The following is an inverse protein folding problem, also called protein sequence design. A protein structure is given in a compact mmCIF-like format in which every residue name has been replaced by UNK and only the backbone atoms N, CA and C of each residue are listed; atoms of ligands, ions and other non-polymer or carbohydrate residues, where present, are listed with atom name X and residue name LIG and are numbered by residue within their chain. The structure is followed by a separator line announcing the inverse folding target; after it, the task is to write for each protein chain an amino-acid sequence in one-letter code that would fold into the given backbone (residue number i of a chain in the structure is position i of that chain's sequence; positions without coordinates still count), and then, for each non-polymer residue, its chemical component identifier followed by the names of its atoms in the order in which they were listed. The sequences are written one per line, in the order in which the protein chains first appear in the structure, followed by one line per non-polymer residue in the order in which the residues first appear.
data_IF_721316482958
#
_entry.id   IF_721316482958
#
_cell.length_a   1.000
_cell.length_b   1.000
_cell.length_c   1.000
_cell.angle_alpha   90.00
_cell.angle_beta   90.00
_cell.angle_gamma   90.00
#
_symmetry.space_group_name_H-M   'P 1'
#
loop_
_entity.id
_entity.type
_entity.pdbx_description
1 polymer ?
#
# COMPACT_ATOMS: atom_id res chain seq x y z
N UNK A 1 23.02 78.42 -11.88
CA UNK A 1 23.54 76.92 -12.05
C UNK A 1 25.04 76.43 -11.78
N UNK A 2 25.28 75.37 -11.07
CA UNK A 2 24.08 74.24 -11.04
C UNK A 2 24.84 73.29 -10.00
N UNK A 3 23.96 73.01 -8.66
CA UNK A 3 24.14 71.71 -8.76
C UNK A 3 24.09 70.33 -9.11
N UNK A 4 25.06 69.61 -8.79
CA UNK A 4 25.40 68.36 -8.74
C UNK A 4 27.10 68.12 -7.86
N UNK A 5 26.86 68.04 -7.21
CA UNK A 5 27.13 65.79 -6.15
C UNK A 5 26.96 65.95 -5.30
N UNK A 6 26.26 66.20 -4.20
CA UNK A 6 26.19 65.58 -2.96
C UNK A 6 25.12 65.03 -2.28
N UNK A 7 24.26 64.05 -2.88
CA UNK A 7 23.14 63.60 -2.30
C UNK A 7 22.72 61.87 -2.95
N UNK A 8 23.07 61.55 -3.11
CA UNK A 8 23.45 59.48 -3.93
C UNK A 8 23.90 58.65 -3.00
N UNK A 9 24.08 58.78 -1.66
CA UNK A 9 25.22 57.89 -0.81
C UNK A 9 24.13 57.27 0.22
N UNK A 10 23.09 57.97 0.61
CA UNK A 10 22.73 57.98 1.57
C UNK A 10 20.99 57.53 1.78
N UNK A 11 20.52 57.13 0.56
CA UNK A 11 19.30 56.23 0.71
C UNK A 11 19.06 54.71 0.19
N UNK A 12 20.24 54.17 0.52
CA UNK A 12 19.63 52.71 0.80
C UNK A 12 20.21 51.76 2.03
N UNK A 13 19.83 52.64 3.68
CA UNK A 13 19.52 52.18 4.16
C UNK A 13 18.21 52.18 5.30
N UNK A 14 17.63 52.64 4.47
CA UNK A 14 15.84 51.83 4.51
C UNK A 14 15.72 50.01 4.29
N UNK A 15 16.39 49.92 5.40
CA UNK A 15 16.27 47.97 5.26
C UNK A 15 15.32 47.84 5.34
N UNK A 16 14.77 47.11 4.05
CA UNK A 16 13.25 47.12 3.94
C UNK A 16 12.78 45.88 5.24
N UNK A 17 12.13 46.86 6.16
CA UNK A 17 10.97 45.64 7.35
C UNK A 17 9.82 44.63 5.99
N UNK A 18 10.95 43.56 6.14
CA UNK A 18 9.50 43.06 5.49
C UNK A 18 8.77 42.90 6.89
N UNK A 19 7.50 43.39 6.56
CA UNK A 19 6.34 43.05 7.47
C UNK A 19 6.08 41.74 7.22
N UNK A 20 6.67 41.02 8.42
CA UNK A 20 6.58 39.49 8.32
C UNK A 20 4.63 40.09 8.99
N UNK A 21 3.88 39.59 7.78
CA UNK A 21 2.57 39.38 7.78
C UNK A 21 2.18 38.58 9.04
N UNK A 22 1.47 39.21 10.21
CA UNK A 22 2.03 37.86 11.28
C UNK A 22 0.93 36.86 10.97
N UNK A 23 1.67 35.19 11.05
CA UNK A 23 0.96 34.34 10.82
C UNK A 23 -0.71 33.95 11.84
N UNK A 24 -1.38 33.57 11.09
CA UNK A 24 -2.85 32.93 11.81
C UNK A 24 -2.53 32.59 13.49
N UNK A 25 -1.59 31.52 13.21
CA UNK A 25 -0.97 30.97 14.70
C UNK A 25 -0.36 32.08 15.58
N UNK A 26 0.48 33.10 15.72
CA UNK A 26 0.56 34.64 16.48
C UNK A 26 -0.70 35.17 16.78
N UNK A 27 -1.49 35.47 15.70
CA UNK A 27 -2.64 36.18 15.91
C UNK A 27 -3.67 35.61 16.69
N UNK A 28 -4.01 34.10 16.80
CA UNK A 28 -4.81 33.08 17.51
C UNK A 28 -4.12 33.01 19.32
N UNK A 29 -2.73 32.99 19.20
CA UNK A 29 -1.66 32.92 20.56
C UNK A 29 -2.36 34.47 20.95
N UNK A 30 -2.14 35.86 20.49
CA UNK A 30 -2.45 36.67 20.87
C UNK A 30 -3.80 36.86 21.72
N UNK A 31 -4.77 36.81 20.51
CA UNK A 31 -5.85 36.56 20.79
C UNK A 31 -6.53 35.89 22.21
N UNK A 32 -5.47 34.65 22.44
CA UNK A 32 -5.50 33.95 23.99
C UNK A 32 -5.71 34.58 25.13
N UNK A 33 -4.03 35.52 24.81
CA UNK A 33 -3.88 36.02 25.94
C UNK A 33 -4.80 37.10 26.55
N UNK A 34 -4.81 37.98 25.27
CA UNK A 34 -6.23 39.22 25.38
C UNK A 34 -7.31 38.30 26.02
N UNK A 35 -7.96 37.36 25.59
CA UNK A 35 -9.41 36.66 26.50
C UNK A 35 -8.91 36.52 27.68
N UNK A 36 -7.57 35.89 28.03
CA UNK A 36 -6.98 35.44 29.67
C UNK A 36 -7.07 37.14 30.43
N UNK A 37 -6.69 37.50 29.59
CA UNK A 37 -6.27 39.03 30.49
C UNK A 37 -8.04 39.47 30.69
N UNK A 38 -8.96 38.95 30.14
CA UNK A 38 -10.35 39.54 30.72
C UNK A 38 -10.49 41.14 29.36
N UNK A 39 -9.46 41.20 28.26
CA UNK A 39 -9.86 42.34 27.66
C UNK A 39 -10.47 41.64 25.93
N UNK A 40 -11.81 41.47 26.63
CA UNK A 40 -12.41 40.83 25.27
C UNK A 40 -12.55 41.62 23.94
N UNK A 41 -12.75 42.66 23.71
CA UNK A 41 -13.08 43.34 22.39
C UNK A 41 -11.63 43.11 21.66
N UNK A 42 -10.11 43.41 22.32
CA UNK A 42 -9.12 43.06 21.74
C UNK A 42 -9.08 41.38 21.43
N UNK A 43 -9.17 40.91 21.94
CA UNK A 43 -9.23 38.99 21.44
C UNK A 43 -10.31 38.82 20.59
N UNK A 44 -11.55 39.77 20.33
CA UNK A 44 -12.23 39.29 19.59
C UNK A 44 -11.83 39.63 18.31
N UNK A 45 -11.44 40.85 18.10
CA UNK A 45 -10.54 41.44 17.00
C UNK A 45 -9.74 40.09 16.20
N UNK A 46 -8.28 39.96 17.12
CA UNK A 46 -7.13 39.37 16.56
C UNK A 46 -7.72 37.68 16.58
N UNK A 47 -8.62 37.40 17.19
CA UNK A 47 -8.96 35.79 16.98
C UNK A 47 -9.98 35.62 15.55
N UNK A 48 -10.84 36.67 15.64
CA UNK A 48 -11.38 36.72 13.71
C UNK A 48 -10.38 36.98 12.58
N UNK A 49 -9.56 37.82 12.52
CA UNK A 49 -8.29 37.78 12.14
C UNK A 49 -7.39 36.90 11.76
N UNK A 50 -7.47 35.76 12.82
CA UNK A 50 -6.69 34.80 12.57
C UNK A 50 -7.70 33.65 11.70
N UNK A 51 -8.74 33.87 11.93
CA UNK A 51 -9.90 33.48 11.15
C UNK A 51 -9.84 33.14 9.93
N UNK A 52 -9.75 34.94 9.92
CA UNK A 52 -9.67 35.64 7.90
C UNK A 52 -8.20 34.64 7.63
N UNK A 53 -7.01 35.06 7.95
CA UNK A 53 -5.88 34.68 7.48
C UNK A 53 -6.11 33.26 7.39
N UNK A 54 -6.17 31.96 8.34
CA UNK A 54 -6.56 30.90 7.93
C UNK A 54 -7.19 30.68 6.20
N UNK A 55 -8.31 30.92 6.14
CA UNK A 55 -8.92 30.84 4.88
C UNK A 55 -7.98 30.78 3.83
N UNK A 56 -7.36 31.98 4.17
CA UNK A 56 -5.81 31.99 2.27
C UNK A 56 -5.07 30.90 2.42
N UNK A 57 -4.33 30.18 3.80
CA UNK A 57 -3.55 29.49 3.94
C UNK A 57 -3.08 28.44 4.17
N UNK A 58 -4.73 27.84 4.04
CA UNK A 58 -5.08 26.19 4.31
C UNK A 58 -4.76 25.90 6.27
N UNK A 59 -4.99 26.53 6.81
CA UNK A 59 -4.93 26.45 7.97
C UNK A 59 -5.18 24.95 8.53
N UNK A 60 -4.60 23.81 9.75
CA UNK A 60 -4.82 22.87 10.07
C UNK A 60 -6.45 23.18 10.68
N UNK A 61 -7.24 21.94 10.51
CA UNK A 61 -8.58 22.21 11.31
C UNK A 61 -8.68 22.01 12.80
N UNK A 62 -7.35 21.71 13.08
CA UNK A 62 -7.41 22.07 15.00
C UNK A 62 -6.84 22.97 15.40
N UNK A 63 -5.84 23.41 14.61
CA UNK A 63 -6.16 25.59 15.08
C UNK A 63 -6.97 26.20 14.62
N UNK A 64 -8.06 26.14 13.65
CA UNK A 64 -9.07 26.68 13.45
C UNK A 64 -10.16 26.28 14.48
N UNK A 65 -10.20 25.08 15.01
CA UNK A 65 -11.43 24.46 16.30
C UNK A 65 -11.23 25.50 17.25
N UNK A 66 -9.84 25.48 17.76
CA UNK A 66 -9.04 26.06 18.70
C UNK A 66 -9.64 27.92 18.72
N UNK A 67 -9.48 28.42 17.46
CA UNK A 67 -9.45 29.72 17.46
C UNK A 67 -10.73 30.17 17.31
N UNK A 68 -12.34 29.10 17.17
CA UNK A 68 -13.54 29.55 17.22
C UNK A 68 -13.91 28.97 18.37
N UNK A 69 -13.71 28.42 19.06
CA UNK A 69 -13.66 28.31 20.51
C UNK A 69 -13.51 29.20 21.49
N UNK A 70 -12.42 30.14 21.27
CA UNK A 70 -12.28 31.14 22.29
C UNK A 70 -13.11 32.33 21.61
N UNK A 71 -13.07 32.38 20.31
CA UNK A 71 -13.73 33.92 19.90
C UNK A 71 -15.14 33.32 20.16
N UNK A 72 -15.78 32.20 20.14
CA UNK A 72 -17.31 32.19 20.94
C UNK A 72 -17.91 32.27 22.31
N UNK A 73 -16.32 31.82 23.37
CA UNK A 73 -16.57 32.22 24.78
C UNK A 73 -16.26 33.56 24.98
N UNK A 74 -15.35 34.72 23.78
CA UNK A 74 -15.04 35.94 23.94
C UNK A 74 -16.14 36.90 23.77
N UNK A 75 -17.09 36.41 22.70
CA UNK A 75 -18.42 36.80 22.39
C UNK A 75 -18.91 36.80 23.13
N UNK A 76 -19.49 35.33 23.60
CA UNK A 76 -20.09 35.17 25.12
C UNK A 76 -20.03 36.32 26.14
N UNK A 77 -18.77 36.47 26.73
CA UNK A 77 -18.32 38.04 27.54
C UNK A 77 -18.05 38.78 27.43
N UNK A 78 -18.26 39.39 26.21
CA UNK A 78 -19.15 40.59 25.43
C UNK A 78 -20.43 40.77 25.43
N UNK A 79 -21.50 39.68 25.68
CA UNK A 79 -22.32 40.05 25.31
C UNK A 79 -23.19 39.92 24.50
N UNK A 80 -22.42 39.22 23.29
CA UNK A 80 -22.59 39.06 21.80
C UNK A 80 -23.15 37.43 22.01
N UNK A 81 -24.47 37.39 22.44
CA UNK A 81 -24.66 35.66 22.32
C UNK A 81 -24.56 35.33 21.01
N UNK A 82 -25.16 35.83 19.69
CA UNK A 82 -25.70 35.36 18.82
C UNK A 82 -24.58 35.00 17.84
N UNK A 83 -23.39 35.98 18.12
CA UNK A 83 -21.84 35.64 17.29
C UNK A 83 -21.06 34.86 17.91
N UNK A 84 -21.50 34.43 19.66
CA UNK A 84 -20.87 33.15 20.26
C UNK A 84 -21.51 31.86 19.84
N UNK A 85 -22.86 31.76 19.31
CA UNK A 85 -23.61 30.84 18.80
C UNK A 85 -23.46 30.72 17.11
N UNK A 86 -23.35 31.52 16.58
CA UNK A 86 -22.29 31.14 14.84
C UNK A 86 -20.99 31.09 14.76
N UNK A 87 -19.96 31.00 15.79
CA UNK A 87 -18.84 30.45 15.78
C UNK A 87 -18.83 29.39 16.44
N UNK A 88 -19.58 28.99 17.60
CA UNK A 88 -19.91 27.69 18.02
C UNK A 88 -20.41 26.72 16.45
N UNK A 89 -21.71 27.46 16.21
CA UNK A 89 -22.20 26.34 14.81
C UNK A 89 -20.68 26.12 14.37
N UNK A 90 -20.91 27.06 13.57
CA UNK A 90 -19.03 26.65 12.51
C UNK A 90 -18.20 25.86 13.18
N UNK A 91 -17.93 25.93 14.06
CA UNK A 91 -16.91 24.89 14.73
C UNK A 91 -17.51 23.31 14.90
N UNK A 92 -19.06 23.14 15.44
CA UNK A 92 -19.49 21.73 15.35
C UNK A 92 -19.41 21.28 13.99
N UNK A 93 -20.03 22.23 12.80
CA UNK A 93 -19.73 21.95 11.51
C UNK A 93 -18.66 21.26 11.06
N UNK A 94 -17.25 21.94 11.59
CA UNK A 94 -16.08 21.57 11.18
C UNK A 94 -15.80 20.77 11.78
N UNK A 95 -15.96 20.64 12.85
CA UNK A 95 -15.85 18.98 13.74
C UNK A 95 -16.95 18.53 14.78
N UNK A 96 -18.03 17.28 14.92
CA UNK A 96 -19.11 16.98 15.23
C UNK A 96 -18.46 16.45 16.89
N UNK A 97 -17.10 15.97 16.72
CA UNK A 97 -16.80 15.05 18.02
C UNK A 97 -16.32 16.67 18.67
N UNK A 98 -15.80 17.60 18.51
CA UNK A 98 -15.25 18.54 19.32
C UNK A 98 -15.25 19.08 20.82
N UNK A 99 -15.53 18.61 21.82
CA UNK A 99 -15.47 19.34 22.96
C UNK A 99 -14.70 20.40 23.71
N UNK A 100 -15.15 21.48 24.24
CA UNK A 100 -14.53 22.39 24.53
C UNK A 100 -14.09 21.81 26.34
N UNK A 101 -12.45 22.08 26.03
CA UNK A 101 -12.01 21.69 27.21
C UNK A 101 -12.48 22.29 28.76
N UNK A 102 -13.31 21.66 30.08
CA UNK A 102 -13.83 22.36 30.86
C UNK A 102 -12.99 22.75 32.28
N UNK A 103 -11.96 22.50 31.78
CA UNK A 103 -10.82 23.10 32.55
C UNK A 103 -10.15 24.48 32.25
N UNK A 104 -10.25 24.43 30.85
CA UNK A 104 -9.90 26.03 30.17
C UNK A 104 -11.08 27.15 30.17
N UNK A 105 -12.41 26.34 29.72
CA UNK A 105 -13.87 27.34 29.25
C UNK A 105 -14.66 27.13 30.61
N UNK A 106 -14.80 28.30 31.42
CA UNK A 106 -15.90 27.82 32.22
C UNK A 106 -17.77 27.54 31.96
N UNK A 107 -18.59 27.00 32.95
CA UNK A 107 -19.37 25.94 32.85
C UNK A 107 -20.74 26.99 31.73
N UNK A 108 -20.55 28.51 31.50
CA UNK A 108 -21.43 29.43 30.61
C UNK A 108 -21.16 29.15 29.23
N UNK A 109 -20.07 28.95 29.23
CA UNK A 109 -19.38 28.45 27.69
C UNK A 109 -19.42 27.20 27.31
N UNK A 110 -19.40 25.97 27.82
CA UNK A 110 -19.51 24.77 27.74
C UNK A 110 -20.79 24.13 27.84
N UNK A 111 -21.85 24.72 28.46
CA UNK A 111 -23.58 24.57 28.53
C UNK A 111 -23.57 25.28 26.61
N UNK A 112 -23.34 26.83 26.56
CA UNK A 112 -23.76 27.49 25.13
C UNK A 112 -23.31 26.56 24.21
N UNK A 113 -22.04 25.39 24.05
CA UNK A 113 -21.90 24.78 23.17
C UNK A 113 -22.21 23.27 23.10
N UNK A 114 -22.86 23.17 24.13
CA UNK A 114 -23.96 21.94 24.38
C UNK A 114 -25.29 22.19 23.45
N UNK A 115 -26.10 23.12 24.03
CA UNK A 115 -26.75 23.98 23.15
C UNK A 115 -26.92 24.08 21.60
N UNK A 116 -25.54 24.57 21.62
CA UNK A 116 -25.83 24.85 19.95
C UNK A 116 -25.40 23.62 19.23
N UNK A 117 -24.56 22.20 19.81
CA UNK A 117 -24.13 21.10 19.53
C UNK A 117 -25.57 20.41 19.28
N UNK A 118 -26.67 20.46 20.19
CA UNK A 118 -27.81 19.77 19.69
C UNK A 118 -28.91 20.59 18.90
N UNK A 119 -28.48 21.61 18.64
CA UNK A 119 -29.37 22.95 17.63
C UNK A 119 -28.87 22.63 16.14
N UNK A 120 -27.72 22.02 16.15
CA UNK A 120 -26.46 22.15 15.33
C UNK A 120 -26.55 20.37 14.53
N UNK A 121 -27.56 20.48 13.64
CA UNK A 121 -26.85 19.10 13.00
C UNK A 121 -26.33 18.83 12.09
N UNK A 122 -25.13 17.67 12.48
CA UNK A 122 -23.90 17.56 11.68
C UNK A 122 -23.21 16.04 11.74
N UNK A 123 -22.99 15.88 10.76
CA UNK A 123 -22.33 14.33 10.58
C UNK A 123 -21.24 14.40 10.18
N UNK A 124 -20.23 13.97 10.73
CA UNK A 124 -18.61 13.73 10.02
C UNK A 124 -18.58 12.26 9.46
N UNK A 125 -17.39 11.79 9.21
CA UNK A 125 -16.37 10.73 8.75
C UNK A 125 -15.58 11.04 9.35
N UNK A 126 -14.55 10.03 10.30
CA UNK A 126 -13.43 9.90 10.23
C UNK A 126 -13.23 7.93 10.36
N UNK A 127 -11.52 8.13 9.15
CA UNK A 127 -11.51 7.02 8.98
C UNK A 127 -9.82 7.14 8.81
N UNK A 128 -9.09 6.20 9.23
CA UNK A 128 -7.41 5.86 9.67
C UNK A 128 -6.72 5.90 8.15
N UNK A 129 -5.88 7.13 7.87
CA UNK A 129 -5.28 7.25 6.73
C UNK A 129 -4.67 5.74 5.92
N UNK A 130 -4.15 5.03 6.34
CA UNK A 130 -3.44 3.86 5.94
C UNK A 130 -4.63 2.54 6.14
N UNK A 131 -5.09 1.35 6.29
CA UNK A 131 -5.23 0.51 6.90
C UNK A 131 -4.71 -0.63 6.34
N UNK A 132 -3.99 -1.70 6.82
CA UNK A 132 -3.56 -2.84 6.24
C UNK A 132 -4.83 -3.81 6.82
N UNK A 133 -5.51 -5.10 6.24
CA UNK A 133 -6.23 -5.55 6.60
C UNK A 133 -5.90 -7.16 5.63
N UNK A 134 -6.68 -8.10 6.59
CA UNK A 134 -6.42 -9.79 6.32
C UNK A 134 -7.73 -9.95 6.34
N UNK A 135 -8.42 -9.93 4.96
CA UNK A 135 -9.98 -10.80 5.04
C UNK A 135 -10.13 -11.86 5.69
N UNK A 136 -9.25 -12.65 5.80
CA UNK A 136 -9.60 -14.59 6.31
C UNK A 136 -8.69 -14.52 7.71
N UNK A 137 -8.65 -14.01 8.05
CA UNK A 137 -7.06 -14.13 9.48
C UNK A 137 -8.05 -13.31 10.81
N UNK A 138 -7.80 -12.07 10.55
CA UNK A 138 -8.17 -11.12 11.56
C UNK A 138 -7.67 -9.55 11.08
N UNK A 139 -8.62 -8.61 11.14
CA UNK A 139 -8.35 -7.09 10.23
C UNK A 139 -9.94 -6.84 10.02
N UNK A 140 -10.25 -5.69 10.06
CA UNK A 140 -11.19 -4.62 9.62
C UNK A 140 -10.89 -3.35 9.44
N UNK A 141 -11.27 -3.09 8.46
CA UNK A 141 -11.49 -1.11 7.89
C UNK A 141 -12.45 -0.96 8.80
N UNK A 142 -12.18 -0.07 9.84
CA UNK A 142 -13.09 0.98 10.07
C UNK A 142 -13.01 2.06 10.37
N UNK A 143 -14.00 2.64 9.93
CA UNK A 143 -14.84 4.10 9.69
C UNK A 143 -15.76 4.50 10.92
N UNK A 144 -15.12 5.54 11.69
CA UNK A 144 -16.00 5.65 12.90
C UNK A 144 -17.00 7.22 12.29
N UNK A 145 -18.16 7.03 12.11
CA UNK A 145 -19.51 7.89 11.95
C UNK A 145 -19.85 8.68 13.33
N UNK A 146 -19.82 10.30 13.02
CA UNK A 146 -19.82 11.08 13.82
C UNK A 146 -21.22 11.51 13.79
N UNK A 147 -22.11 11.80 14.77
CA UNK A 147 -23.23 12.88 14.33
C UNK A 147 -23.53 13.70 15.87
N UNK A 148 -23.25 14.99 15.86
CA UNK A 148 -23.88 15.77 16.82
C UNK A 148 -25.23 16.14 17.34
N UNK A 149 -26.11 15.45 16.90
CA UNK A 149 -27.16 15.22 17.57
C UNK A 149 -28.01 13.24 17.07
N UNK A 150 -29.04 13.00 17.54
CA UNK A 150 -29.54 11.84 16.88
C UNK A 150 -29.96 11.39 15.34
N UNK A 151 -29.18 10.63 14.61
CA UNK A 151 -28.85 10.89 13.18
C UNK A 151 -29.42 9.86 12.80
N UNK A 152 -30.60 9.62 11.44
CA UNK A 152 -30.71 8.04 10.85
C UNK A 152 -29.91 8.08 9.29
N UNK A 153 -28.91 7.17 9.41
CA UNK A 153 -27.84 6.97 8.33
C UNK A 153 -27.36 5.78 8.27
N UNK A 154 -27.35 5.65 7.02
CA UNK A 154 -27.27 4.82 5.95
C UNK A 154 -25.39 5.07 5.47
N UNK A 155 -24.75 3.47 5.60
CA UNK A 155 -23.24 4.08 5.61
C UNK A 155 -22.93 2.85 4.20
N UNK A 156 -23.21 3.32 2.85
CA UNK A 156 -22.41 2.46 1.68
C UNK A 156 -20.94 2.71 1.19
N UNK A 157 -20.65 1.21 0.93
CA UNK A 157 -19.69 1.24 -0.39
C UNK A 157 -19.78 1.34 -1.43
N UNK A 158 -19.57 1.87 -2.29
CA UNK A 158 -19.26 1.63 -3.63
C UNK A 158 -18.23 2.15 -4.29
N UNK A 159 -17.87 1.20 -5.73
CA UNK A 159 -16.88 1.75 -6.39
C UNK A 159 -16.85 2.84 -7.03
N UNK A 160 -15.42 3.89 -7.23
CA UNK A 160 -15.83 5.14 -7.98
C UNK A 160 -16.57 5.75 -9.31
N UNK A 161 -17.15 4.51 -10.03
CA UNK A 161 -18.06 3.93 -11.14
C UNK A 161 -19.49 4.53 -10.63
N UNK A 162 -19.84 3.95 -8.91
CA UNK A 162 -21.41 3.93 -8.81
C UNK A 162 -21.76 2.80 -8.50
N UNK A 163 -20.69 1.82 -8.90
CA UNK A 163 -21.41 0.17 -8.94
C UNK A 163 -21.10 -0.17 -7.54
N UNK A 164 -22.68 -0.55 -6.52
CA UNK A 164 -22.42 -0.87 -5.47
C UNK A 164 -21.67 -1.96 -4.75
N UNK A 165 -21.02 -2.14 -3.88
CA UNK A 165 -19.84 -3.03 -3.07
C UNK A 165 -20.61 -3.39 -2.01
N UNK A 166 -21.12 -2.94 -1.01
CA UNK A 166 -21.72 -3.40 0.35
C UNK A 166 -22.45 -2.36 1.03
N UNK A 167 -23.81 -2.45 1.71
CA UNK A 167 -24.23 -1.81 2.75
C UNK A 167 -23.62 -1.91 3.99
N UNK A 168 -22.92 -1.02 4.74
CA UNK A 168 -21.75 -1.59 6.18
C UNK A 168 -22.85 -1.08 7.31
N UNK A 169 -23.63 -0.62 7.50
CA UNK A 169 -24.28 0.09 8.39
C UNK A 169 -25.65 0.59 7.78
N UNK A 170 -26.94 0.42 8.70
CA UNK A 170 -27.88 1.13 8.70
C UNK A 170 -28.53 1.26 9.56
N UNK A 171 -29.01 2.64 10.32
CA UNK A 171 -29.38 2.87 11.76
C UNK A 171 -28.97 4.36 12.01
N UNK A 172 -29.87 4.19 13.70
CA UNK A 172 -29.63 5.49 14.11
C UNK A 172 -28.16 5.83 14.66
N UNK A 173 -27.42 7.13 14.98
CA UNK A 173 -26.32 7.63 15.40
C UNK A 173 -26.72 8.48 16.25
N UNK A 174 -25.97 8.27 17.81
CA UNK A 174 -26.26 9.58 19.00
C UNK A 174 -25.53 10.82 19.10
N UNK A 175 -23.84 9.86 19.10
CA UNK A 175 -23.34 10.16 18.91
C UNK A 175 -21.86 10.04 18.21
N UNK A 176 -22.02 8.75 18.38
CA UNK A 176 -20.65 8.08 17.52
C UNK A 176 -21.05 6.34 16.69
N UNK A 177 -20.52 5.88 15.72
CA UNK A 177 -20.94 4.50 15.54
C UNK A 177 -19.49 3.84 14.50
N UNK A 178 -19.36 2.61 15.33
CA UNK A 178 -17.92 2.11 14.29
C UNK A 178 -18.26 1.24 13.36
N UNK A 179 -18.12 1.69 12.09
CA UNK A 179 -18.88 0.73 11.34
C UNK A 179 -17.35 0.20 10.54
N UNK A 180 -17.58 -1.34 10.19
CA UNK A 180 -16.46 -2.30 9.83
C UNK A 180 -16.37 -2.56 8.12
N UNK A 181 -15.32 -2.84 7.65
CA UNK A 181 -15.34 -3.28 6.42
C UNK A 181 -14.29 -4.67 6.59
N UNK A 182 -14.09 -5.56 6.45
CA UNK A 182 -13.79 -7.38 6.10
C UNK A 182 -12.77 -7.20 4.68
N UNK A 183 -12.50 -6.11 4.00
CA UNK A 183 -12.62 -6.58 2.76
C UNK A 183 -12.93 -7.22 1.55
N UNK A 184 -14.31 -7.29 1.52
CA UNK A 184 -15.47 -8.47 0.74
C UNK A 184 -16.10 -7.65 0.35
N UNK A 185 -16.78 -7.90 -1.02
CA UNK A 185 -17.57 -7.12 -1.53
C UNK A 185 -19.44 -8.34 -1.42
N UNK A 186 -20.34 -7.80 -1.24
CA UNK A 186 -21.68 -8.36 -0.66
C UNK A 186 -21.86 -9.96 -1.33
N UNK A 187 -20.96 -10.31 -2.55
CA UNK A 187 -20.92 -11.57 -2.92
C UNK A 187 -19.80 -12.58 -1.98
N UNK A 188 -19.15 -12.28 -1.36
CA UNK A 188 -17.95 -12.71 -0.20
C UNK A 188 -16.85 -12.48 -1.04
N UNK A 189 -16.34 -12.38 -1.90
CA UNK A 189 -15.37 -12.07 -3.04
C UNK A 189 -14.67 -10.76 -2.53
N UNK A 190 -13.30 -11.16 -2.67
CA UNK A 190 -12.33 -9.95 -2.00
C UNK A 190 -12.44 -8.77 -2.89
N UNK A 191 -12.63 -7.54 -2.48
CA UNK A 191 -12.86 -6.25 -3.17
C UNK A 191 -11.45 -6.19 -4.41
N UNK A 192 -11.59 -5.77 -5.50
CA UNK A 192 -10.52 -5.42 -6.16
C UNK A 192 -9.23 -4.49 -6.39
N UNK A 193 -8.73 -4.30 -6.87
CA UNK A 193 -7.49 -3.19 -7.18
C UNK A 193 -8.53 -1.67 -7.41
N UNK A 194 -8.91 -1.13 -6.93
CA UNK A 194 -9.23 0.21 -7.71
C UNK A 194 -9.45 1.48 -6.38
N UNK A 195 -10.02 2.31 -6.53
CA UNK A 195 -10.77 3.07 -6.07
C UNK A 195 -12.78 3.22 -5.39
N UNK A 196 -12.81 3.29 -4.59
CA UNK A 196 -14.03 3.26 -3.60
C UNK A 196 -14.40 4.52 -3.08
N UNK A 197 -15.76 4.60 -2.89
CA UNK A 197 -16.39 6.16 -2.02
C UNK A 197 -17.33 5.12 -0.96
N UNK A 198 -16.67 5.35 0.18
CA UNK A 198 -17.09 5.41 1.27
C UNK A 198 -18.49 6.60 1.66
N UNK A 199 -19.48 5.95 1.51
CA UNK A 199 -20.70 7.32 1.92
C UNK A 199 -21.41 7.31 2.80
N UNK A 200 -21.99 8.55 3.73
CA UNK A 200 -22.75 8.63 4.75
C UNK A 200 -23.76 9.52 4.29
N UNK A 201 -24.64 8.67 4.20
CA UNK A 201 -25.81 9.49 3.52
C UNK A 201 -26.88 9.63 4.39
N UNK A 202 -27.62 10.87 4.88
CA UNK A 202 -28.21 10.67 6.24
C UNK A 202 -30.30 10.07 5.25
N UNK A 203 -30.46 8.98 6.26
CA UNK A 203 -31.68 8.77 5.38
C UNK A 203 -33.06 9.79 5.39
N UNK A 204 -33.23 10.81 6.31
CA UNK A 204 -34.07 11.48 6.48
C UNK A 204 -33.72 13.23 6.25
N UNK A 205 -33.44 13.51 4.84
CA UNK A 205 -33.24 14.33 4.06
C UNK A 205 -33.93 15.65 4.58
N UNK A 206 -33.99 16.72 5.05
CA UNK A 206 -34.31 18.30 5.72
C UNK A 206 -33.08 18.91 4.77
N UNK A 207 -34.15 20.14 4.05
CA UNK A 207 -33.38 21.18 3.99
C UNK A 207 -32.14 21.53 4.85
N UNK A 208 -32.33 21.87 6.13
CA UNK A 208 -31.41 22.58 6.64
C UNK A 208 -30.75 21.26 7.59
N UNK A 209 -31.01 19.86 7.42
CA UNK A 209 -29.80 18.62 7.51
C UNK A 209 -28.51 18.54 7.39
N UNK A 210 -28.12 17.52 8.17
CA UNK A 210 -26.05 17.49 7.61
C UNK A 210 -26.75 16.64 5.97
N UNK A 211 -24.95 17.56 5.51
CA UNK A 211 -25.45 16.61 3.91
C UNK A 211 -24.62 14.85 4.02
N UNK A 212 -24.60 14.45 2.99
CA UNK A 212 -23.88 13.39 2.56
C UNK A 212 -22.83 13.23 2.49
N UNK A 213 -21.98 12.52 3.16
CA UNK A 213 -20.15 12.58 3.49
C UNK A 213 -19.99 11.94 2.81
N UNK A 214 -18.39 11.91 1.63
CA UNK A 214 -17.69 10.93 1.11
C UNK A 214 -16.29 10.75 1.70
N UNK A 215 -15.94 9.71 1.76
CA UNK A 215 -14.02 9.59 1.54
C UNK A 215 -13.75 8.81 0.53
N UNK A 216 -12.87 9.14 -0.30
CA UNK A 216 -12.16 8.15 -1.55
C UNK A 216 -11.35 7.66 -0.52
N UNK A 217 -11.82 5.96 -1.07
CA UNK A 217 -10.80 5.51 -0.26
C UNK A 217 -10.00 4.33 -1.98
N UNK A 218 -8.68 4.57 -1.48
CA UNK A 218 -7.74 3.67 -2.69
C UNK A 218 -7.23 2.41 -2.06
N UNK A 219 -7.93 0.88 -2.43
CA UNK A 219 -7.34 -0.41 -2.14
C UNK A 219 -6.48 -0.86 -3.11
N UNK A 220 -5.67 -1.28 -2.66
CA UNK A 220 -4.85 -2.27 -3.62
C UNK A 220 -4.21 -3.70 -2.48
N UNK A 221 -4.52 -5.14 -3.11
CA UNK A 221 -4.05 -5.97 -2.90
C UNK A 221 -2.22 -6.12 -3.23
N UNK A 222 -1.90 -5.90 -1.50
CA UNK A 222 -0.60 -6.65 -1.90
C UNK A 222 -0.63 -8.12 -1.92
N UNK A 223 0.73 -8.73 -2.87
CA UNK A 223 0.80 -10.53 -2.93
C UNK A 223 1.35 -10.36 -1.46
N UNK A 224 1.36 -11.64 -0.82
CA UNK A 224 1.99 -11.80 0.36
C UNK A 224 3.86 -11.99 0.04
N UNK A 225 4.86 -11.46 0.86
CA UNK A 225 5.92 -12.15 0.76
C UNK A 225 6.21 -14.01 0.81
N UNK A 226 6.32 -14.52 -0.42
CA UNK A 226 7.13 -15.81 -0.23
C UNK A 226 8.28 -16.04 -0.34
N UNK A 227 9.08 -17.24 0.15
CA UNK A 227 9.80 -17.83 0.01
C UNK A 227 10.73 -18.17 -1.19
N UNK A 228 12.08 -17.62 -1.17
CA UNK A 228 12.93 -17.79 -2.38
C UNK A 228 12.84 -19.85 -2.94
N UNK A 229 12.64 -19.70 -3.94
CA UNK A 229 12.34 -21.52 -4.33
C UNK A 229 14.31 -21.72 -3.82
N UNK A 230 14.19 -22.82 -3.99
CA UNK A 230 15.51 -23.39 -3.69
C UNK A 230 16.12 -23.21 -5.11
N UNK A 231 17.64 -23.25 -4.80
CA UNK A 231 18.22 -23.13 -6.24
C UNK A 231 18.24 -24.78 -6.92
N UNK A 232 17.76 -24.44 -8.56
CA UNK A 232 18.40 -25.71 -9.14
C UNK A 232 19.27 -26.89 -8.89
N UNK A 233 18.95 -28.11 -8.84
CA UNK A 233 19.80 -29.60 -8.47
C UNK A 233 21.17 -29.23 -9.15
N UNK A 234 21.29 -28.21 -10.43
CA UNK A 234 22.87 -28.41 -10.87
C UNK A 234 23.71 -27.23 -9.64
N UNK A 235 22.96 -26.41 -9.08
CA UNK A 235 23.91 -25.84 -7.96
C UNK A 235 23.96 -26.22 -6.24
N UNK A 236 24.45 -27.22 -6.08
CA UNK A 236 25.89 -27.56 -6.31
C UNK A 236 25.49 -28.43 -7.53
N UNK A 237 26.37 -28.65 -8.43
CA UNK A 237 26.49 -29.59 -9.06
C UNK A 237 26.55 -31.35 -8.92
N UNK A 238 25.47 -32.34 -9.34
CA UNK A 238 25.64 -33.92 -9.34
C UNK A 238 26.55 -34.33 -9.78
N UNK A 239 27.07 -35.06 -9.09
CA UNK A 239 28.22 -36.36 -9.63
C UNK A 239 27.69 -36.95 -10.79
N UNK A 240 28.85 -37.11 -11.55
CA UNK A 240 28.34 -38.05 -12.90
C UNK A 240 27.64 -39.86 -12.50
N UNK A 241 26.68 -39.67 -12.99
CA UNK A 241 25.59 -41.10 -12.68
C UNK A 241 25.88 -42.13 -13.84
N UNK A 242 27.01 -41.78 -14.66
CA UNK A 242 27.34 -42.75 -15.86
C UNK A 242 28.82 -42.71 -15.85
N UNK A 243 29.61 -43.71 -16.22
CA UNK A 243 31.02 -43.92 -17.28
C UNK A 243 30.77 -43.22 -18.15
N UNK A 244 31.83 -42.29 -18.35
CA UNK A 244 31.62 -41.50 -19.97
C UNK A 244 32.37 -42.94 -20.83
N UNK A 245 31.39 -42.42 -21.88
CA UNK A 245 31.99 -43.34 -23.03
C UNK A 245 33.12 -43.06 -24.42
N UNK A 246 34.17 -41.90 -23.65
CA UNK A 246 35.24 -41.69 -24.44
C UNK A 246 36.69 -42.49 -24.13
N UNK A 247 36.89 -43.83 -23.65
CA UNK A 247 37.48 -44.46 -23.70
C UNK A 247 37.23 -45.56 -24.89
N UNK A 248 36.14 -46.09 -25.30
CA UNK A 248 35.68 -46.55 -26.04
C UNK A 248 35.40 -46.01 -27.63
N UNK A 249 35.00 -45.08 -27.47
CA UNK A 249 35.15 -44.53 -29.19
C UNK A 249 37.12 -44.40 -29.49
N UNK A 250 37.73 -44.44 -28.73
CA UNK A 250 39.54 -44.11 -29.00
C UNK A 250 39.93 -46.11 -29.37
N UNK A 251 39.21 -47.09 -28.28
CA UNK A 251 39.65 -47.95 -29.40
C UNK A 251 38.77 -48.43 -30.61
N UNK A 252 37.79 -47.66 -30.97
CA UNK A 252 36.63 -47.98 -32.03
C UNK A 252 37.60 -47.02 -33.31
N UNK A 253 38.17 -46.12 -33.11
CA UNK A 253 39.58 -45.29 -33.74
C UNK A 253 40.82 -45.68 -34.07
N UNK A 254 40.96 -46.51 -33.20
CA UNK A 254 42.31 -47.29 -33.05
C UNK A 254 41.93 -48.89 -33.88
N UNK A 255 41.05 -49.75 -34.08
CA UNK A 255 40.67 -50.40 -34.36
C UNK A 255 40.31 -50.57 -36.13
N UNK A 256 39.82 -49.05 -36.23
CA UNK A 256 39.25 -48.83 -38.22
C UNK A 256 40.70 -48.29 -38.53
N UNK A 257 41.80 -47.89 -37.86
CA UNK A 257 42.72 -47.56 -38.40
C UNK A 257 43.79 -49.00 -39.08
N UNK A 258 44.09 -49.89 -37.73
CA UNK A 258 44.17 -51.30 -37.84
C UNK A 258 43.67 -52.32 -39.42
N UNK A 259 42.05 -52.13 -39.11
CA UNK A 259 41.40 -52.85 -40.29
C UNK A 259 41.73 -52.17 -41.43
N UNK A 260 41.77 -50.71 -41.42
CA UNK A 260 42.42 -50.08 -42.96
C UNK A 260 43.51 -51.11 -43.53
N UNK A 261 44.70 -50.41 -42.48
CA UNK A 261 46.29 -51.23 -42.70
C UNK A 261 46.23 -52.73 -43.24
N UNK A 262 45.22 -53.34 -42.66
CA UNK A 262 45.65 -55.50 -43.03
C UNK A 262 44.29 -55.35 -44.28
N UNK A 263 43.76 -54.06 -44.76
CA UNK A 263 43.51 -54.18 -46.30
C UNK A 263 43.93 -53.81 -47.37
N UNK A 264 44.76 -52.81 -47.18
CA UNK A 264 45.37 -52.62 -47.79
C UNK A 264 47.06 -52.64 -48.46
N UNK A 265 47.66 -53.59 -47.14
CA UNK A 265 49.07 -53.80 -47.31
C UNK A 265 49.11 -55.06 -48.30
N UNK A 266 48.06 -55.66 -48.57
CA UNK A 266 48.57 -56.80 -49.86
C UNK A 266 48.89 -55.68 -51.09
N UNK A 267 48.35 -55.17 -51.33
CA UNK A 267 48.18 -54.23 -52.69
C UNK A 267 49.75 -53.74 -52.95
N UNK A 268 50.27 -53.70 -52.70
CA UNK A 268 51.21 -52.86 -52.52
C UNK A 268 52.76 -54.14 -52.08
N UNK A 269 52.31 -55.30 -52.34
CA UNK A 269 53.52 -56.16 -52.19
C UNK A 269 53.08 -57.36 -53.18
N UNK A 270 52.19 -57.76 -54.15
CA UNK A 270 51.96 -59.75 -54.01
C UNK A 270 51.49 -59.40 -56.03
N UNK A 271 52.36 -59.60 -56.74
CA UNK A 271 52.31 -60.09 -58.42
C UNK A 271 51.99 -61.23 -58.26
N UNK A 272 51.31 -62.42 -57.68
CA UNK A 272 51.34 -63.86 -57.42
C UNK A 272 49.80 -64.27 -57.51
N UNK A 273 49.31 -64.97 -58.04
CA UNK A 273 48.27 -65.60 -58.14
C UNK A 273 47.77 -67.05 -57.17
N UNK A 274 46.66 -66.89 -56.20
CA UNK A 274 46.19 -67.89 -55.21
C UNK A 274 46.49 -67.58 -53.64
N UNK A 275 45.23 -66.55 -53.20
CA UNK A 275 45.05 -67.32 -51.56
C UNK A 275 43.90 -65.93 -51.19
N UNK A 276 42.57 -66.65 -51.94
CA UNK A 276 41.35 -66.07 -51.43
C UNK A 276 40.46 -66.41 -50.61
N UNK A 277 40.62 -67.21 -49.62
CA UNK A 277 39.63 -67.86 -48.49
C UNK A 277 40.06 -66.72 -47.04
N UNK A 278 41.55 -67.36 -46.63
CA UNK A 278 41.71 -66.69 -45.36
C UNK A 278 41.51 -65.20 -45.32
N UNK A 279 42.11 -64.25 -45.90
CA UNK A 279 42.35 -63.11 -45.64
C UNK A 279 41.08 -62.17 -45.36
N UNK A 280 40.15 -62.72 -46.20
CA UNK A 280 38.74 -61.80 -45.68
C UNK A 280 38.03 -62.28 -44.39
N UNK A 281 38.67 -63.57 -43.54
CA UNK A 281 38.08 -64.25 -42.30
C UNK A 281 38.63 -63.49 -41.36
N UNK A 282 39.97 -63.33 -41.64
CA UNK A 282 40.36 -62.39 -40.89
C UNK A 282 39.92 -60.40 -40.25
N UNK A 283 39.96 -60.30 -41.48
CA UNK A 283 39.60 -58.81 -41.34
C UNK A 283 38.09 -58.85 -41.00
N UNK A 284 37.03 -60.06 -41.64
CA UNK A 284 35.59 -59.31 -41.08
C UNK A 284 36.03 -59.76 -39.07
N UNK A 285 36.56 -61.03 -38.69
CA UNK A 285 36.39 -61.47 -37.27
C UNK A 285 37.32 -60.09 -36.89
N UNK A 286 38.31 -59.71 -37.10
CA UNK A 286 38.82 -58.13 -36.04
C UNK A 286 37.29 -56.89 -36.40
N UNK A 287 37.01 -56.85 -37.18
CA UNK A 287 35.44 -56.00 -37.22
C UNK A 287 34.33 -56.26 -36.29
N UNK A 288 34.08 -57.98 -36.64
CA UNK A 288 33.07 -58.02 -35.91
C UNK A 288 33.31 -57.50 -34.30
N UNK A 289 34.84 -57.94 -33.38
CA UNK A 289 34.89 -58.23 -32.42
C UNK A 289 35.03 -56.66 -31.87
N UNK A 290 35.45 -55.97 -33.17
CA UNK A 290 35.16 -54.41 -32.58
C UNK A 290 34.36 -53.33 -32.55
N UNK A 291 33.09 -53.90 -33.38
CA UNK A 291 31.60 -53.30 -32.76
C UNK A 291 30.53 -54.10 -31.76
N UNK A 292 31.16 -55.62 -31.48
CA UNK A 292 30.84 -56.27 -30.34
C UNK A 292 31.58 -55.78 -29.13
N UNK A 293 32.55 -55.03 -29.32
CA UNK A 293 33.30 -54.41 -27.84
C UNK A 293 32.42 -53.07 -27.75
N UNK A 294 31.90 -52.19 -28.38
CA UNK A 294 31.75 -51.05 -28.42
C UNK A 294 30.19 -51.28 -27.91
N UNK A 295 29.75 -52.04 -28.48
CA UNK A 295 28.11 -52.49 -27.78
C UNK A 295 27.95 -53.12 -26.59
N UNK A 296 29.27 -53.76 -25.97
CA UNK A 296 29.30 -55.12 -25.08
C UNK A 296 29.76 -53.46 -23.99
N UNK A 297 30.09 -52.43 -24.22
CA UNK A 297 30.55 -51.18 -22.91
C UNK A 297 29.59 -50.54 -23.30
N UNK A 298 28.38 -50.91 -22.99
CA UNK A 298 26.99 -49.56 -22.09
C UNK A 298 27.54 -48.80 -21.17
N UNK A 299 27.38 -47.81 -20.97
CA UNK A 299 27.78 -47.01 -20.12
C UNK A 299 26.90 -47.16 -18.80
N UNK A 300 27.52 -47.61 -17.89
CA UNK A 300 27.27 -48.44 -16.66
C UNK A 300 26.71 -47.36 -15.99
N UNK A 301 26.00 -47.77 -15.05
CA UNK A 301 25.40 -46.71 -13.76
C UNK A 301 26.85 -46.91 -12.80
N UNK A 302 26.85 -45.76 -12.30
CA UNK A 302 27.90 -45.23 -11.22
C UNK A 302 27.24 -45.85 -9.80
N UNK A 303 27.05 -46.94 -9.46
CA UNK A 303 25.97 -47.06 -8.36
C UNK A 303 26.50 -46.22 -6.90
N UNK A 304 27.59 -45.69 -6.84
CA UNK A 304 28.27 -45.02 -5.85
C UNK A 304 27.82 -43.62 -6.11
N UNK A 305 27.82 -43.16 -7.16
CA UNK A 305 27.26 -41.84 -7.39
C UNK A 305 25.89 -41.13 -7.77
N UNK A 306 25.29 -42.80 -7.89
CA UNK A 306 23.71 -42.81 -8.34
C UNK A 306 23.45 -42.66 -6.65
N UNK A 307 23.86 -43.25 -5.86
CA UNK A 307 23.50 -43.30 -3.90
C UNK A 307 23.78 -42.27 -3.57
N UNK A 308 24.89 -41.46 -3.82
CA UNK A 308 25.42 -39.97 -2.95
C UNK A 308 24.42 -38.92 -4.13
N UNK A 309 23.88 -39.10 -5.48
CA UNK A 309 22.99 -37.90 -5.50
C UNK A 309 21.27 -38.31 -5.61
N UNK A 310 21.20 -39.50 -5.08
CA UNK A 310 20.15 -39.99 -4.88
C UNK A 310 19.66 -39.23 -3.19
N UNK A 311 20.68 -39.26 -2.34
CA UNK A 311 19.83 -38.16 -1.15
C UNK A 311 20.20 -36.65 -1.41
N UNK A 312 20.56 -36.16 -2.04
CA UNK A 312 20.84 -34.79 -2.47
C UNK A 312 19.22 -34.10 -3.11
N UNK A 313 18.93 -35.20 -4.26
CA UNK A 313 17.74 -35.14 -4.53
C UNK A 313 16.84 -35.57 -3.62
N UNK A 314 16.66 -36.30 -2.37
CA UNK A 314 15.52 -35.97 -2.08
C UNK A 314 15.82 -35.03 -1.36
N UNK A 315 16.83 -34.60 -0.49
CA UNK A 315 17.01 -33.06 0.36
C UNK A 315 16.34 -31.88 -0.70
N UNK A 316 16.66 -32.14 -1.93
CA UNK A 316 16.34 -31.14 -2.78
C UNK A 316 14.72 -30.95 -2.81
N UNK A 317 13.94 -32.18 -3.17
CA UNK A 317 12.66 -32.69 -3.22
C UNK A 317 11.74 -32.46 -2.20
N UNK A 318 12.44 -32.31 -0.98
CA UNK A 318 12.24 -31.70 0.84
C UNK A 318 11.91 -30.70 0.98
N UNK A 319 12.69 -30.09 0.43
CA UNK A 319 13.13 -28.47 0.30
C UNK A 319 11.76 -27.85 -0.43
N UNK A 320 11.93 -28.37 -1.74
CA UNK A 320 11.04 -27.68 -2.91
C UNK A 320 9.25 -28.49 -2.17
N UNK A 321 9.36 -28.97 -1.61
CA UNK A 321 7.77 -29.31 -1.18
C UNK A 321 7.50 -28.62 -0.02
N UNK A 322 8.63 -28.34 1.01
CA UNK A 322 8.20 -27.22 1.90
C UNK A 322 8.05 -26.20 2.05
N UNK A 323 8.79 -25.43 1.09
CA UNK A 323 8.37 -24.03 0.21
C UNK A 323 7.27 -23.89 -0.38
N UNK A 324 7.22 -25.01 -1.58
CA UNK A 324 5.35 -24.82 -1.73
C UNK A 324 4.56 -25.00 -0.92
N UNK A 325 4.50 -25.46 0.00
CA UNK A 325 3.32 -25.94 1.05
C UNK A 325 3.21 -24.39 1.77
N UNK A 326 4.39 -23.62 2.61
CA UNK A 326 4.52 -22.96 2.80
C UNK A 326 4.15 -21.18 1.90
N UNK A 327 4.75 -21.55 0.54
CA UNK A 327 4.17 -20.30 -0.05
C UNK A 327 2.73 -20.65 -0.69
N UNK A 328 2.10 -21.19 -0.70
CA UNK A 328 1.06 -22.12 -0.75
C UNK A 328 -0.21 -21.51 0.25
N UNK A 329 0.33 -21.79 1.34
CA UNK A 329 -0.32 -20.83 2.84
C UNK A 329 -0.10 -19.41 3.07
N UNK A 330 1.08 -18.78 2.69
CA UNK A 330 1.54 -17.56 2.54
C UNK A 330 0.25 -16.47 1.27
N UNK A 331 0.44 -17.71 0.17
CA UNK A 331 -0.83 -16.62 -0.73
C UNK A 331 -1.77 -16.62 -0.05
N UNK A 332 -2.58 -17.21 0.56
CA UNK A 332 -3.80 -17.39 0.98
C UNK A 332 -4.02 -15.79 2.40
N UNK A 333 -3.02 -15.95 2.51
CA UNK A 333 -3.01 -14.57 3.27
C UNK A 333 -2.87 -13.06 2.62
N UNK A 334 -3.44 -12.85 1.42
CA UNK A 334 -3.53 -11.43 0.61
C UNK A 334 -3.68 -10.74 1.70
N UNK A 335 -3.05 -9.63 1.68
CA UNK A 335 -3.08 -7.98 2.17
C UNK A 335 -3.98 -7.37 1.49
N UNK A 336 -4.87 -6.40 1.93
CA UNK A 336 -5.42 -5.37 1.14
C UNK A 336 -4.59 -4.33 1.92
N UNK A 337 -4.64 -3.14 1.33
CA UNK A 337 -3.68 -2.29 2.20
C UNK A 337 -5.05 -0.99 1.27
N UNK A 338 -5.77 -0.09 2.37
CA UNK A 338 -6.47 0.88 2.21
C UNK A 338 -5.99 1.91 2.73
N UNK A 339 -5.83 3.10 1.67
CA UNK A 339 -5.43 4.70 2.13
C UNK A 339 -6.69 5.24 1.49
N UNK A 340 -7.02 5.93 3.07
CA UNK A 340 -8.04 7.16 2.69
C UNK A 340 -7.59 8.61 2.24
N UNK A 341 -8.29 8.68 1.78
CA UNK A 341 -8.16 10.12 1.09
C UNK A 341 -9.51 11.38 2.35
N UNK A 342 -9.08 12.84 1.93
CA UNK A 342 -10.13 13.81 2.99
C UNK A 342 -11.66 13.18 2.85
N UNK A 343 -11.99 13.63 3.88
CA UNK A 343 -13.74 13.56 4.21
C UNK A 343 -13.70 14.69 3.01
N UNK A 344 -14.82 14.45 2.37
CA UNK A 344 -15.58 15.59 1.26
C UNK A 344 -17.33 15.90 1.43
N UNK A 345 -18.05 17.03 1.23
CA UNK A 345 -19.20 16.86 1.21
C UNK A 345 -19.32 16.30 0.04
N UNK A 346 -20.38 15.32 0.20
CA UNK A 346 -21.09 14.78 -1.27
C UNK A 346 -21.33 16.17 -2.14
N UNK A 347 -21.16 16.19 -3.57
CA UNK A 347 -21.96 17.22 -4.21
C UNK A 347 -23.04 16.19 -4.47
N UNK A 348 -23.95 17.82 -4.59
CA UNK A 348 -25.53 17.31 -4.82
C UNK A 348 -25.67 16.75 -6.05
N UNK A 349 -25.45 15.40 -6.26
CA UNK A 349 -25.76 14.39 -7.22
C UNK A 349 -27.16 14.41 -7.33
N UNK A 350 -27.86 14.81 -8.54
CA UNK A 350 -29.01 14.43 -8.96
C UNK A 350 -29.51 12.70 -8.77
N UNK A 351 -30.98 12.90 -8.67
CA UNK A 351 -31.46 11.51 -8.31
C UNK A 351 -31.22 10.15 -9.77
#
# INVERSE_FOLDING_TARGET
MTRATVCLALSLLLGGRVLRAQSASELLGQGVRHYQALEYDAAAALLEQSLGRDSAAGVADSLRARALSYLAATELFRGQRDSAVAAFRQLVLLNPHYRPDELIFPPQVTNLFQEVRRATRAIAVAVPPVTELRPRLEGFFTARVLASSLADVAVTLAQEDGTPVRELYKGTVADSVVVTWDGRTAAGALADNGRYLLRVTPRSPTPDGPRARQVLLEVKQEPPDTLPWPPDLTTPPLLPERTSGAPAFRSLAAGLVVGAAAVALPSLLAQGKDATGARFAVGAAVGISGFVGFFARKPRPLEANVRANASLRETWKKKLEAVRTENATRLRSIRLVVRAGPETIAGRGSP
#
